data_IF_937717853919
#
_entry.id   IF_937717853919
#
_cell.length_a   1.000
_cell.length_b   1.000
_cell.length_c   1.000
_cell.angle_alpha   90.00
_cell.angle_beta   90.00
_cell.angle_gamma   90.00
#
_symmetry.space_group_name_H-M   'P 1'
#
loop_
_entity.id
_entity.type
_entity.pdbx_description
1 polymer ?
#
# COMPACT_ATOMS: atom_id res chain seq x y z
N UNK A 1 -74.71 -20.21 -13.60
CA UNK A 1 -74.40 -20.00 -12.29
C UNK A 1 -73.49 -20.86 -11.97
N UNK A 2 -72.25 -20.98 -11.53
CA UNK A 2 -71.22 -21.70 -10.62
C UNK A 2 -70.52 -22.65 -11.41
N UNK A 3 -69.56 -21.76 -12.08
CA UNK A 3 -67.82 -22.08 -12.36
C UNK A 3 -67.07 -24.00 -12.13
N UNK A 4 -66.94 -24.57 -13.65
CA UNK A 4 -65.88 -25.65 -13.33
C UNK A 4 -64.91 -25.52 -12.58
N UNK A 5 -64.65 -26.38 -12.18
CA UNK A 5 -62.94 -26.69 -11.69
C UNK A 5 -61.80 -26.81 -12.09
N UNK A 6 -60.99 -26.21 -11.72
CA UNK A 6 -59.29 -26.28 -12.26
C UNK A 6 -58.13 -26.50 -11.34
N UNK A 7 -57.81 -27.88 -10.98
CA UNK A 7 -56.56 -28.35 -11.48
C UNK A 7 -55.16 -26.91 -11.27
N UNK A 8 -54.53 -27.38 -9.82
CA UNK A 8 -53.36 -27.55 -9.79
C UNK A 8 -51.96 -26.51 -10.89
N UNK A 9 -51.46 -26.07 -10.45
CA UNK A 9 -50.37 -25.50 -11.03
C UNK A 9 -49.54 -25.52 -10.13
N UNK A 10 -48.66 -26.61 -9.89
CA UNK A 10 -47.30 -26.69 -8.70
C UNK A 10 -46.42 -25.24 -10.00
N UNK A 11 -46.35 -24.61 -9.61
CA UNK A 11 -45.08 -23.36 -9.62
C UNK A 11 -43.52 -23.95 -8.55
N UNK A 12 -42.93 -24.74 -9.82
CA UNK A 12 -41.51 -25.00 -9.38
C UNK A 12 -40.76 -23.49 -8.98
N UNK A 13 -40.42 -23.54 -8.15
CA UNK A 13 -39.70 -22.40 -7.30
C UNK A 13 -38.35 -22.46 -7.84
N UNK A 14 -37.75 -22.10 -8.77
CA UNK A 14 -36.39 -22.29 -9.37
C UNK A 14 -35.45 -21.28 -8.55
N UNK A 15 -34.77 -21.41 -7.50
CA UNK A 15 -33.66 -20.83 -7.33
C UNK A 15 -32.54 -20.91 -8.11
N UNK A 16 -31.90 -19.47 -8.34
CA UNK A 16 -30.87 -19.63 -9.41
C UNK A 16 -30.11 -20.19 -7.96
N UNK A 17 -29.16 -20.86 -7.75
CA UNK A 17 -28.24 -21.60 -7.09
C UNK A 17 -27.00 -21.02 -7.69
N UNK A 18 -26.66 -19.46 -7.34
CA UNK A 18 -25.41 -18.89 -7.83
C UNK A 18 -24.40 -20.00 -7.06
N UNK A 19 -24.21 -20.85 -7.72
CA UNK A 19 -22.70 -21.13 -7.66
C UNK A 19 -22.05 -19.87 -7.48
N UNK A 20 -21.14 -19.70 -6.19
CA UNK A 20 -20.02 -18.76 -6.17
C UNK A 20 -18.83 -19.43 -7.09
N UNK A 21 -19.12 -19.08 -8.01
CA UNK A 21 -17.42 -19.21 -8.99
C UNK A 21 -17.10 -18.53 -7.99
N UNK A 22 -16.04 -18.83 -7.62
CA UNK A 22 -14.32 -18.78 -7.29
C UNK A 22 -14.40 -18.18 -8.80
N UNK A 23 -14.36 -16.80 -9.29
CA UNK A 23 -14.19 -15.91 -10.04
C UNK A 23 -12.63 -15.81 -9.64
N UNK A 24 -11.35 -16.82 -10.28
CA UNK A 24 -10.42 -16.93 -10.14
C UNK A 24 -10.09 -15.96 -11.25
N UNK A 25 -9.80 -14.43 -11.01
CA UNK A 25 -9.34 -13.17 -11.55
C UNK A 25 -8.22 -13.49 -12.02
N UNK A 26 -7.71 -14.18 -12.26
CA UNK A 26 -6.14 -14.38 -13.42
C UNK A 26 -5.93 -12.79 -13.41
N UNK A 27 -5.50 -11.97 -12.14
CA UNK A 27 -4.82 -10.85 -12.36
C UNK A 27 -3.39 -11.47 -11.31
N UNK A 28 -2.75 -11.73 -12.42
CA UNK A 28 -1.01 -11.91 -11.46
C UNK A 28 -0.65 -11.60 -10.43
N UNK A 29 -1.07 -12.20 -9.32
CA UNK A 29 -0.86 -12.02 -8.16
C UNK A 29 -0.25 -11.28 -7.56
N UNK A 30 -0.69 -10.13 -6.95
CA UNK A 30 -0.38 -8.69 -6.91
C UNK A 30 0.29 -9.16 -5.22
N UNK A 31 1.72 -9.57 -5.31
CA UNK A 31 1.77 -10.44 -4.07
C UNK A 31 3.55 -9.60 -3.86
N UNK A 32 3.90 -9.09 -2.61
CA UNK A 32 4.88 -8.21 -2.36
C UNK A 32 6.24 -8.99 -3.10
N UNK A 33 6.80 -8.82 -4.20
CA UNK A 33 8.22 -8.91 -4.52
C UNK A 33 8.95 -7.90 -5.02
N UNK A 34 10.35 -7.79 -5.31
CA UNK A 34 11.12 -7.28 -5.93
C UNK A 34 10.92 -7.03 -7.49
N UNK A 35 10.41 -7.38 -8.23
CA UNK A 35 9.62 -7.03 -9.50
C UNK A 35 8.40 -6.20 -9.47
N UNK A 36 7.87 -6.16 -8.38
CA UNK A 36 6.25 -5.53 -8.10
C UNK A 36 6.33 -4.55 -7.06
N UNK A 37 7.43 -4.21 -6.18
CA UNK A 37 7.54 -3.42 -5.92
C UNK A 37 7.79 -2.12 -6.34
N UNK A 38 8.11 -2.41 -7.86
CA UNK A 38 9.35 -1.74 -8.96
C UNK A 38 8.21 -0.52 -9.18
N UNK A 39 8.31 0.75 -9.18
CA UNK A 39 7.08 2.07 -9.15
C UNK A 39 7.45 3.38 -8.72
N UNK A 40 6.49 4.11 -9.54
CA UNK A 40 6.69 5.69 -8.14
C UNK A 40 5.33 5.57 -7.30
N UNK A 41 5.84 6.15 -6.26
CA UNK A 41 5.40 6.14 -4.96
C UNK A 41 5.19 7.72 -4.20
N UNK A 42 4.05 8.23 -3.89
CA UNK A 42 4.38 9.32 -3.33
C UNK A 42 3.64 9.17 -1.67
N UNK A 43 4.06 9.56 -0.54
CA UNK A 43 3.63 9.68 0.61
C UNK A 43 2.64 10.53 1.23
N UNK A 44 1.79 9.66 1.57
CA UNK A 44 -0.64 10.28 1.63
C UNK A 44 -0.82 9.76 3.05
N UNK A 45 0.12 9.18 4.30
CA UNK A 45 -0.05 9.81 5.61
C UNK A 45 1.34 9.05 5.95
N UNK A 46 1.30 9.32 7.26
CA UNK A 46 2.55 9.34 8.13
C UNK A 46 1.81 9.06 10.10
N UNK A 47 2.47 7.97 10.57
CA UNK A 47 1.74 8.24 12.03
C UNK A 47 3.05 7.94 12.95
N UNK A 48 3.08 8.10 14.23
CA UNK A 48 4.26 8.53 14.87
C UNK A 48 3.65 7.92 16.06
N UNK A 49 4.22 6.53 17.26
CA UNK A 49 3.65 6.09 18.64
C UNK A 49 5.21 6.03 19.49
N UNK A 50 4.97 6.93 20.36
CA UNK A 50 6.34 6.33 21.43
C UNK A 50 6.00 5.51 22.37
N UNK A 51 6.46 5.10 23.30
CA UNK A 51 6.32 4.00 24.17
C UNK A 51 5.05 4.15 24.99
N UNK A 52 4.06 3.57 25.41
CA UNK A 52 2.84 3.85 26.02
C UNK A 52 2.36 5.68 25.89
N UNK A 53 2.31 5.73 24.85
CA UNK A 53 1.56 6.73 24.00
C UNK A 53 0.80 6.79 23.00
N UNK A 54 -0.27 6.94 23.44
CA UNK A 54 -1.52 7.40 21.99
C UNK A 54 -0.44 7.18 20.62
N UNK A 55 -1.02 6.70 19.44
CA UNK A 55 -0.99 7.00 17.89
C UNK A 55 -0.99 8.00 17.98
N UNK A 56 -0.71 8.91 17.10
CA UNK A 56 -0.84 10.70 16.27
C UNK A 56 -0.29 10.49 15.11
N UNK A 57 -1.23 11.51 13.80
CA UNK A 57 -0.87 11.73 12.95
C UNK A 57 0.06 12.91 12.56
N UNK A 58 1.23 12.22 11.89
CA UNK A 58 2.39 13.69 12.05
C UNK A 58 2.60 14.14 10.47
N UNK A 59 1.61 13.50 9.58
CA UNK A 59 2.08 14.02 8.60
C UNK A 59 1.47 15.47 7.99
N UNK A 60 0.41 16.16 8.77
CA UNK A 60 0.18 17.08 8.67
C UNK A 60 1.28 17.95 9.08
N UNK A 61 2.21 17.50 9.71
CA UNK A 61 3.49 18.85 10.31
C UNK A 61 4.72 18.45 9.12
N UNK A 62 4.63 17.83 8.41
CA UNK A 62 5.85 17.59 7.30
C UNK A 62 5.79 18.83 6.31
N UNK A 63 6.54 19.44 6.04
CA UNK A 63 7.17 20.74 5.26
C UNK A 63 5.85 20.26 3.89
N UNK A 64 5.48 21.85 3.54
CA UNK A 64 4.87 21.32 2.53
C UNK A 64 5.33 20.85 0.99
N UNK A 65 6.65 21.56 0.47
CA UNK A 65 7.81 21.01 -0.38
C UNK A 65 8.22 19.39 -0.17
N UNK A 66 7.96 18.59 0.79
CA UNK A 66 7.62 17.22 1.12
C UNK A 66 6.68 16.25 0.88
N UNK A 67 5.92 16.71 0.77
CA UNK A 67 4.45 16.25 0.55
C UNK A 67 4.90 15.68 -0.78
N UNK A 68 5.20 15.83 -2.15
CA UNK A 68 5.45 16.26 -3.18
C UNK A 68 5.90 15.57 -3.46
N UNK A 69 6.83 15.22 -2.45
CA UNK A 69 8.15 14.45 -3.33
C UNK A 69 7.56 13.05 -3.35
N UNK A 70 8.17 12.66 -4.64
CA UNK A 70 7.98 10.93 -4.86
C UNK A 70 9.33 9.96 -4.96
N UNK A 71 8.93 8.84 -4.29
CA UNK A 71 9.93 7.62 -4.53
C UNK A 71 9.76 6.52 -5.51
N UNK A 72 10.88 6.87 -5.92
CA UNK A 72 10.55 6.17 -7.69
C UNK A 72 11.65 4.75 -7.09
N UNK A 73 11.22 3.69 -6.97
CA UNK A 73 11.65 2.13 -6.74
C UNK A 73 12.11 1.89 -8.06
N UNK A 74 13.32 1.59 -8.50
CA UNK A 74 13.97 1.01 -10.14
C UNK A 74 14.22 -0.50 -9.91
N UNK A 75 13.86 -0.88 -11.14
CA UNK A 75 14.39 -2.30 -10.92
C UNK A 75 16.16 -2.56 -10.83
N UNK A 76 16.43 -1.83 -11.48
CA UNK A 76 18.21 -2.15 -11.32
C UNK A 76 18.92 -2.02 -9.96
N UNK A 77 17.97 -1.66 -8.84
CA UNK A 77 18.52 -1.53 -7.49
C UNK A 77 18.52 -0.28 -7.04
N UNK A 78 18.27 0.96 -7.98
CA UNK A 78 18.35 2.33 -7.41
C UNK A 78 16.75 2.83 -6.88
N UNK A 79 16.80 3.46 -6.09
CA UNK A 79 15.63 4.08 -5.48
C UNK A 79 15.94 5.92 -5.66
N UNK A 80 15.32 6.53 -6.40
CA UNK A 80 15.41 7.90 -6.47
C UNK A 80 13.84 8.69 -5.29
N UNK A 81 14.61 9.41 -4.56
CA UNK A 81 13.68 10.57 -3.94
C UNK A 81 13.72 12.17 -5.38
N UNK A 82 12.83 12.28 -5.67
CA UNK A 82 12.48 13.07 -6.55
C UNK A 82 12.02 14.31 -5.90
N UNK A 83 12.31 15.27 -5.76
CA UNK A 83 12.05 16.88 -4.66
C UNK A 83 11.21 17.24 -5.99
N UNK A 84 9.72 17.01 -5.97
CA UNK A 84 9.18 17.24 -7.06
C UNK A 84 7.75 18.49 -6.94
N UNK A 85 7.02 19.00 -7.76
CA UNK A 85 6.45 20.39 -7.65
C UNK A 85 7.04 21.80 -6.78
N UNK A 86 6.93 21.74 -5.65
CA UNK A 86 7.68 22.99 -4.84
C UNK A 86 8.43 22.59 -3.96
N UNK A 87 10.27 22.67 -4.87
CA UNK A 87 11.40 22.24 -4.27
C UNK A 87 11.75 22.73 -3.01
N UNK A 88 12.16 21.87 -2.83
CA UNK A 88 12.37 21.90 -0.82
C UNK A 88 13.74 22.93 -1.28
N UNK A 89 14.14 23.77 0.02
CA UNK A 89 15.21 24.59 -0.17
C UNK A 89 16.02 24.70 1.31
N UNK A 90 17.38 23.60 1.46
CA UNK A 90 18.04 22.88 0.56
C UNK A 90 17.16 21.82 -0.19
N UNK A 91 17.17 21.47 -1.20
CA UNK A 91 16.78 20.20 -1.82
C UNK A 91 16.53 18.89 -1.44
N UNK A 92 15.88 17.82 -1.48
CA UNK A 92 15.62 16.65 -0.56
C UNK A 92 15.75 15.54 -1.64
N UNK A 93 16.10 15.49 -3.03
CA UNK A 93 16.39 14.96 -4.20
C UNK A 93 17.83 14.28 -3.69
N UNK A 94 17.33 12.33 -3.64
CA UNK A 94 18.46 12.04 -3.37
C UNK A 94 18.66 10.78 -4.56
N UNK A 95 19.78 10.03 -4.28
CA UNK A 95 19.28 8.61 -5.25
C UNK A 95 20.11 7.96 -4.48
N UNK A 96 19.58 6.51 -3.86
CA UNK A 96 20.31 5.62 -3.21
C UNK A 96 19.98 4.10 -3.64
N UNK A 97 20.52 3.43 -2.83
CA UNK A 97 20.25 1.95 -3.13
C UNK A 97 19.09 1.77 -2.27
N UNK A 98 18.32 0.24 -3.00
CA UNK A 98 17.68 -0.40 -1.97
C UNK A 98 17.40 -2.11 -2.33
N UNK A 99 17.06 -2.25 -1.22
CA UNK A 99 16.75 -4.19 -1.59
C UNK A 99 15.88 -4.58 -0.69
N UNK A 100 14.55 -5.73 -0.99
CA UNK A 100 13.94 -6.09 -0.50
C UNK A 100 13.96 -7.70 -0.61
N UNK A 101 14.11 -8.17 0.94
CA UNK A 101 14.36 -9.52 1.58
C UNK A 101 12.62 -9.90 2.14
N UNK A 102 12.41 -10.78 1.45
CA UNK A 102 10.67 -10.91 2.59
C UNK A 102 9.99 -9.61 2.67
N UNK A 103 9.70 -9.30 3.84
CA UNK A 103 8.87 -8.50 3.95
C UNK A 103 9.45 -6.74 4.87
N UNK A 104 11.16 -7.17 4.23
CA UNK A 104 12.29 -6.07 5.03
C UNK A 104 12.56 -5.46 3.82
N UNK A 105 12.26 -4.03 3.60
CA UNK A 105 12.77 -2.79 2.70
C UNK A 105 13.78 -2.30 3.45
N UNK A 106 14.90 -2.32 2.22
CA UNK A 106 16.08 -1.61 3.06
C UNK A 106 16.50 0.17 2.06
N UNK A 107 16.04 0.86 2.73
CA UNK A 107 16.56 2.30 1.85
C UNK A 107 18.14 2.95 2.17
N UNK A 108 19.01 2.93 0.90
CA UNK A 108 20.15 3.18 1.77
C UNK A 108 21.11 1.56 1.28
N UNK A 109 22.36 1.98 1.16
CA UNK A 109 23.53 0.84 0.51
C UNK A 109 24.25 0.67 2.70
N UNK A 110 24.95 1.67 3.18
CA UNK A 110 25.43 1.27 4.54
C UNK A 110 25.05 2.05 5.20
N UNK A 111 24.30 1.68 6.95
CA UNK A 111 23.40 2.16 7.34
C UNK A 111 21.79 2.73 7.04
N UNK A 112 21.35 1.97 5.72
CA UNK A 112 20.25 2.22 5.28
C UNK A 112 18.79 2.39 6.13
N UNK A 113 18.04 3.00 6.13
CA UNK A 113 16.80 2.76 6.74
C UNK A 113 16.06 1.22 6.74
N UNK A 114 15.92 0.63 7.60
CA UNK A 114 15.08 -0.96 7.18
C UNK A 114 13.51 -0.64 7.42
N UNK A 115 12.75 -0.75 7.52
CA UNK A 115 11.52 -0.72 6.64
C UNK A 115 10.86 -2.20 7.05
N UNK A 116 9.65 -2.26 7.69
CA UNK A 116 8.81 -3.94 7.45
C UNK A 116 7.55 -3.26 6.21
N UNK A 117 7.84 -3.88 5.40
CA UNK A 117 6.80 -4.09 4.68
C UNK A 117 5.32 -4.23 5.40
N UNK A 118 4.62 -3.68 5.75
CA UNK A 118 3.49 -4.35 6.28
C UNK A 118 2.17 -4.34 5.80
N UNK A 119 1.97 -4.09 4.70
CA UNK A 119 1.28 -4.42 3.54
C UNK A 119 1.29 -3.64 2.10
N UNK A 120 1.07 -4.23 1.32
CA UNK A 120 1.20 -3.84 -0.47
C UNK A 120 -0.02 -5.03 -1.35
N UNK A 121 -0.25 -3.95 -2.21
CA UNK A 121 -1.41 -4.25 -3.13
C UNK A 121 -1.38 -3.62 -4.34
N UNK A 122 -0.12 -3.41 -4.90
CA UNK A 122 0.29 -2.98 -6.15
C UNK A 122 -0.04 -1.05 -6.86
N UNK A 123 -1.83 -0.78 -5.56
CA UNK A 123 -1.90 0.24 -5.38
C UNK A 123 -1.26 1.21 -4.14
N UNK A 124 -0.38 0.55 -3.64
CA UNK A 124 0.51 1.36 -2.64
C UNK A 124 0.97 0.19 -1.47
N UNK A 125 1.63 0.78 -0.77
CA UNK A 125 2.23 0.12 0.55
C UNK A 125 2.65 0.67 1.89
N UNK A 126 2.56 0.41 2.57
CA UNK A 126 2.57 0.64 4.45
C UNK A 126 3.75 -0.06 4.91
N UNK A 127 4.82 1.07 5.16
CA UNK A 127 6.15 0.90 5.86
C UNK A 127 5.95 1.18 7.68
N UNK A 128 6.76 0.42 7.89
CA UNK A 128 6.85 0.51 9.39
C UNK A 128 8.46 0.34 9.66
N UNK A 129 8.80 1.65 10.78
CA UNK A 129 10.15 1.63 11.22
C UNK A 129 10.17 1.74 12.63
N UNK A 130 11.31 1.65 13.23
CA UNK A 130 11.54 1.75 14.63
C UNK A 130 12.98 2.27 14.66
N UNK A 131 13.41 3.36 15.42
CA UNK A 131 14.43 3.86 15.98
C UNK A 131 14.71 3.95 17.43
N UNK A 132 14.37 3.54 18.73
CA UNK A 132 13.88 3.08 19.42
C UNK A 132 13.34 2.02 20.18
N UNK A 133 13.21 1.25 21.40
CA UNK A 133 12.63 0.28 21.69
C UNK A 133 11.19 0.71 22.19
N UNK A 134 9.73 0.53 21.40
CA UNK A 134 8.36 0.83 21.30
C UNK A 134 8.25 1.84 20.68
N UNK A 135 9.36 2.65 19.99
CA UNK A 135 8.96 3.95 19.14
C UNK A 135 8.61 3.55 17.88
N UNK A 136 7.33 3.99 17.30
CA UNK A 136 6.51 2.93 15.63
C UNK A 136 6.57 4.43 15.13
N UNK A 137 6.96 4.20 13.76
CA UNK A 137 6.75 5.31 12.52
C UNK A 137 5.94 3.95 11.36
N UNK A 138 5.15 4.56 11.14
CA UNK A 138 4.47 4.20 9.90
C UNK A 138 4.07 5.18 8.57
N UNK A 139 4.56 4.52 7.65
CA UNK A 139 4.02 5.32 6.72
C UNK A 139 3.08 4.81 5.45
N UNK A 140 2.45 5.89 5.01
CA UNK A 140 1.58 5.35 3.87
C UNK A 140 2.00 5.82 2.48
N UNK A 141 2.00 4.52 1.97
CA UNK A 141 2.52 5.05 0.41
C UNK A 141 1.45 4.78 -0.70
N UNK A 142 0.89 5.60 -1.40
CA UNK A 142 0.35 5.58 -2.65
C UNK A 142 0.97 5.68 -4.16
N UNK A 143 0.96 4.23 -4.78
CA UNK A 143 1.47 4.50 -5.83
C UNK A 143 0.93 5.13 -7.26
N UNK A 144 1.20 5.42 -8.00
CA UNK A 144 1.26 6.87 -8.91
C UNK A 144 0.98 6.28 -10.71
#
# INVERSE_FOLDING_TARGET
>A
MKKMFFVLALTALFFPNCKKNDSTSDSGSCTLSKANIVGTYMLTGSTYQMPSSPVVDDFPTFVACSKDDKMIIKSDGTVVIDDAGTVCNPTTAVTAQWSLNSNTLILGTTNGTTYTVKSFDCKGMTLVTSWSPGEINTKIFTRL
#
